data_IF_300893397254
#
_entry.id   IF_300893397254
#
_cell.length_a   1.000
_cell.length_b   1.000
_cell.length_c   1.000
_cell.angle_alpha   90.00
_cell.angle_beta   90.00
_cell.angle_gamma   90.00
#
_symmetry.space_group_name_H-M   'P 1'
#
loop_
_entity.id
_entity.type
_entity.pdbx_description
1 polymer ?
#
# COMPACT_ATOMS: atom_id res chain seq x y z
N UNK A 1 12.41 -20.48 -33.95
CA UNK A 1 11.29 -21.42 -33.50
C UNK A 1 10.03 -21.17 -34.07
N UNK A 2 9.83 -22.30 -35.08
CA UNK A 2 8.45 -21.86 -36.08
C UNK A 2 7.07 -22.53 -35.63
N UNK A 3 6.01 -21.57 -35.76
CA UNK A 3 4.96 -21.17 -34.72
C UNK A 3 4.15 -22.75 -35.19
N UNK A 4 3.61 -23.24 -36.29
CA UNK A 4 3.37 -24.19 -36.83
C UNK A 4 3.81 -25.78 -36.33
N UNK A 5 5.41 -25.61 -36.18
CA UNK A 5 5.48 -26.69 -35.44
C UNK A 5 4.87 -26.93 -34.10
N UNK A 6 4.94 -25.36 -33.62
CA UNK A 6 4.33 -25.66 -31.86
C UNK A 6 3.00 -25.94 -31.66
N UNK A 7 2.56 -25.34 -32.47
CA UNK A 7 0.27 -25.97 -32.52
C UNK A 7 0.67 -27.81 -33.00
N UNK A 8 1.25 -27.99 -34.11
CA UNK A 8 1.02 -29.67 -34.36
C UNK A 8 1.86 -30.15 -33.38
N UNK A 9 2.64 -29.84 -32.43
CA UNK A 9 3.93 -30.58 -31.38
C UNK A 9 2.73 -30.69 -30.22
N UNK A 10 1.70 -30.46 -30.46
CA UNK A 10 0.53 -29.93 -29.13
C UNK A 10 1.44 -29.05 -27.99
N UNK A 11 2.24 -28.56 -28.26
CA UNK A 11 3.03 -28.04 -27.34
C UNK A 11 1.83 -26.63 -26.85
N UNK A 12 1.31 -27.29 -25.64
CA UNK A 12 0.10 -26.53 -24.93
C UNK A 12 0.92 -25.23 -24.54
N UNK A 13 2.24 -24.51 -24.16
CA UNK A 13 2.87 -23.64 -23.41
C UNK A 13 4.19 -22.97 -24.24
N UNK A 14 4.40 -22.29 -24.58
CA UNK A 14 5.70 -21.58 -25.02
C UNK A 14 5.77 -20.39 -24.33
N UNK A 15 7.49 -20.74 -23.47
CA UNK A 15 7.80 -19.57 -22.57
C UNK A 15 8.27 -18.96 -22.85
N UNK A 16 9.14 -17.16 -23.25
CA UNK A 16 9.96 -16.36 -23.29
C UNK A 16 11.27 -16.89 -22.28
N UNK A 17 12.83 -15.98 -22.63
CA UNK A 17 13.75 -16.01 -21.19
C UNK A 17 13.19 -15.35 -20.53
N UNK A 18 13.96 -15.44 -19.56
CA UNK A 18 13.73 -14.56 -18.24
C UNK A 18 13.71 -12.99 -18.50
N UNK A 19 12.91 -11.88 -18.60
CA UNK A 19 13.79 -9.98 -18.58
C UNK A 19 13.59 -9.91 -17.33
N UNK A 20 13.93 -8.53 -17.51
CA UNK A 20 13.47 -8.04 -16.06
C UNK A 20 13.01 -6.73 -16.29
N UNK A 21 11.99 -6.09 -15.55
CA UNK A 21 11.10 -5.11 -15.18
C UNK A 21 10.60 -4.59 -14.19
N UNK A 22 10.88 -3.49 -13.87
CA UNK A 22 10.73 -2.63 -12.79
C UNK A 22 11.21 -2.93 -11.51
N UNK A 23 12.23 -3.96 -11.71
CA UNK A 23 13.64 -4.48 -10.36
C UNK A 23 12.70 -5.58 -10.41
N UNK A 24 11.91 -6.87 -11.22
CA UNK A 24 11.48 -7.96 -11.10
C UNK A 24 11.45 -9.11 -11.87
N UNK A 25 12.01 -10.01 -11.82
CA UNK A 25 12.09 -10.97 -13.43
C UNK A 25 10.60 -11.59 -13.61
N UNK A 26 10.27 -11.22 -14.99
CA UNK A 26 9.09 -11.61 -15.43
C UNK A 26 9.51 -13.05 -16.53
N UNK A 27 8.69 -13.21 -17.07
CA UNK A 27 8.31 -14.59 -18.47
C UNK A 27 7.11 -14.28 -19.03
N UNK A 28 7.05 -14.17 -20.39
CA UNK A 28 6.20 -14.04 -21.44
C UNK A 28 5.81 -15.66 -21.40
N UNK A 29 4.88 -15.80 -21.19
CA UNK A 29 3.51 -17.29 -21.72
C UNK A 29 2.95 -17.34 -22.84
N UNK A 30 3.07 -18.16 -23.86
CA UNK A 30 2.12 -18.02 -25.49
C UNK A 30 1.67 -19.37 -25.50
N UNK A 31 -0.01 -19.58 -25.22
CA UNK A 31 -0.52 -20.85 -25.97
C UNK A 31 -1.08 -20.51 -27.04
N UNK A 32 -0.37 -21.13 -28.11
CA UNK A 32 -0.48 -21.29 -28.92
C UNK A 32 -2.01 -21.51 -30.01
N UNK A 33 -2.79 -22.50 -29.19
CA UNK A 33 -3.79 -23.02 -29.18
C UNK A 33 -4.94 -22.69 -28.24
N UNK A 34 -4.32 -21.47 -27.20
CA UNK A 34 -5.22 -21.22 -26.17
C UNK A 34 -4.94 -22.05 -25.00
N UNK A 35 -5.19 -20.94 -23.71
CA UNK A 35 -5.08 -21.42 -22.18
C UNK A 35 -6.76 -22.38 -22.07
N UNK A 36 -6.89 -23.45 -22.22
CA UNK A 36 -8.23 -24.41 -22.10
C UNK A 36 -8.52 -24.23 -20.69
N UNK A 37 -8.05 -23.95 -19.59
CA UNK A 37 -8.15 -23.47 -17.96
C UNK A 37 -8.49 -22.52 -17.69
N UNK A 38 -8.75 -21.25 -18.89
CA UNK A 38 -9.11 -20.15 -18.87
C UNK A 38 -10.12 -20.00 -19.77
N UNK A 39 -10.36 -20.83 -20.25
CA UNK A 39 -11.34 -20.34 -21.30
C UNK A 39 -10.91 -20.23 -22.74
N UNK A 40 -9.82 -19.85 -22.94
CA UNK A 40 -8.73 -19.56 -24.32
C UNK A 40 -9.17 -20.52 -25.68
N UNK A 41 -9.95 -21.13 -25.65
CA UNK A 41 -10.19 -22.02 -26.59
C UNK A 41 -10.56 -21.32 -28.09
N UNK A 42 -9.75 -22.17 -28.88
CA UNK A 42 -9.87 -20.92 -30.20
C UNK A 42 -9.20 -19.69 -30.37
N UNK A 43 -8.36 -19.52 -29.28
CA UNK A 43 -7.47 -18.42 -29.59
C UNK A 43 -6.17 -18.55 -29.11
N UNK A 44 -5.80 -17.56 -29.58
CA UNK A 44 -3.47 -17.47 -29.09
C UNK A 44 -4.39 -16.62 -27.97
N UNK A 45 -3.39 -17.15 -26.90
CA UNK A 45 -3.62 -16.70 -24.81
C UNK A 45 -2.12 -16.20 -24.91
N UNK A 46 -2.10 -15.18 -24.30
CA UNK A 46 -0.66 -14.78 -23.50
C UNK A 46 -1.19 -14.37 -22.37
N UNK A 47 0.25 -14.55 -21.42
CA UNK A 47 0.19 -14.06 -20.07
C UNK A 47 1.33 -13.91 -19.60
N UNK A 48 1.55 -13.21 -18.66
CA UNK A 48 2.68 -12.70 -17.61
C UNK A 48 3.03 -13.53 -16.37
N UNK A 49 4.08 -13.79 -16.38
CA UNK A 49 4.72 -14.86 -15.35
C UNK A 49 5.65 -14.05 -13.85
N UNK A 50 5.46 -14.12 -13.18
CA UNK A 50 6.50 -13.61 -12.54
C UNK A 50 7.28 -14.51 -12.20
N UNK A 51 8.06 -14.90 -12.21
CA UNK A 51 9.53 -16.12 -12.08
C UNK A 51 9.99 -16.34 -10.49
N UNK A 52 10.75 -15.30 -9.90
CA UNK A 52 11.27 -15.60 -8.98
C UNK A 52 10.92 -14.99 -7.31
N UNK A 53 9.98 -14.91 -7.44
CA UNK A 53 8.92 -15.02 -6.17
C UNK A 53 9.61 -15.24 -5.12
N UNK A 54 10.44 -15.98 -5.30
CA UNK A 54 11.36 -17.38 -3.90
C UNK A 54 12.48 -16.09 -3.39
N UNK A 55 13.02 -14.97 -3.84
CA UNK A 55 13.88 -13.90 -3.38
C UNK A 55 12.58 -12.79 -2.20
N UNK A 56 11.75 -12.82 -2.48
CA UNK A 56 10.90 -11.90 -2.53
C UNK A 56 10.48 -12.20 -0.91
N UNK A 57 9.91 -11.42 0.13
CA UNK A 57 9.60 -11.74 1.46
C UNK A 57 8.29 -12.54 1.50
N UNK A 58 7.60 -13.07 2.89
CA UNK A 58 6.75 -14.19 2.36
C UNK A 58 5.34 -14.01 1.84
N UNK A 59 5.11 -12.09 2.45
CA UNK A 59 3.64 -11.61 1.84
C UNK A 59 3.91 -10.95 1.20
N UNK A 60 4.85 -11.13 -0.04
CA UNK A 60 5.11 -10.01 -1.09
C UNK A 60 3.85 -9.68 -1.93
N UNK A 61 4.15 -8.85 -2.54
CA UNK A 61 2.90 -7.85 -3.47
C UNK A 61 3.35 -7.01 -4.52
N UNK A 62 3.40 -7.12 -5.33
CA UNK A 62 3.96 -6.50 -6.53
C UNK A 62 2.55 -6.06 -7.63
N UNK A 63 2.55 -4.91 -7.75
CA UNK A 63 1.32 -4.49 -8.28
C UNK A 63 2.21 -3.65 -9.68
N UNK A 64 1.07 -4.20 -11.06
CA UNK A 64 1.52 -3.68 -12.11
C UNK A 64 0.68 -3.36 -13.31
N UNK A 65 1.30 -2.32 -13.80
CA UNK A 65 0.27 -2.44 -15.29
C UNK A 65 1.15 -3.40 -16.55
N UNK A 66 0.36 -4.29 -17.13
CA UNK A 66 0.42 -4.87 -18.03
C UNK A 66 -0.35 -4.29 -19.27
N UNK A 67 0.71 -4.04 -20.55
CA UNK A 67 -0.09 -4.21 -21.80
C UNK A 67 1.12 -5.63 -22.57
N UNK A 68 0.15 -6.58 -23.14
CA UNK A 68 0.32 -7.60 -24.13
C UNK A 68 0.78 -6.71 -25.99
N UNK A 69 1.40 -7.27 -26.88
CA UNK A 69 1.04 -6.79 -27.80
C UNK A 69 2.00 -7.54 -28.85
N UNK A 70 1.09 -7.86 -30.43
CA UNK A 70 1.53 -8.68 -31.27
C UNK A 70 2.01 -7.87 -32.04
N UNK A 71 2.67 -7.95 -32.97
CA UNK A 71 3.10 -7.66 -34.32
C UNK A 71 2.55 -7.47 -35.45
N UNK A 72 2.17 -6.66 -36.54
CA UNK A 72 1.64 -6.94 -37.07
C UNK A 72 2.95 -6.90 -38.30
N UNK A 73 3.05 -7.56 -39.13
CA UNK A 73 4.04 -7.20 -40.16
C UNK A 73 3.64 -6.84 -41.73
N UNK A 74 2.62 -6.75 -41.83
CA UNK A 74 1.39 -6.01 -43.03
C UNK A 74 1.81 -4.44 -42.86
N UNK A 75 1.33 -4.50 -41.28
CA UNK A 75 1.36 -2.60 -40.97
C UNK A 75 2.48 -1.88 -40.46
N UNK A 76 3.64 -2.81 -40.41
CA UNK A 76 5.13 -2.26 -39.58
C UNK A 76 4.55 -1.67 -38.10
N UNK A 77 3.83 -2.21 -37.26
CA UNK A 77 3.26 -1.84 -35.89
C UNK A 77 2.71 -2.84 -34.96
N UNK A 78 3.06 -2.81 -33.82
CA UNK A 78 2.30 -3.59 -32.39
C UNK A 78 1.32 -2.81 -32.38
N UNK A 79 -0.43 -4.18 -32.37
CA UNK A 79 -1.46 -3.92 -31.98
C UNK A 79 -1.02 -4.17 -30.56
N UNK A 80 -1.59 -3.28 -29.65
CA UNK A 80 -1.42 -3.48 -28.15
C UNK A 80 -2.57 -3.29 -27.97
N UNK A 81 -2.72 -4.21 -26.59
CA UNK A 81 -3.90 -4.31 -25.28
C UNK A 81 -3.57 -2.86 -24.69
N UNK A 82 -4.80 -1.65 -24.69
CA UNK A 82 -4.76 -0.78 -23.82
C UNK A 82 -5.78 -1.30 -22.92
N UNK A 83 -4.51 -1.67 -21.28
CA UNK A 83 -5.08 -2.28 -20.26
C UNK A 83 -4.37 -0.98 -18.94
N UNK A 84 -5.40 -0.24 -18.87
CA UNK A 84 -5.34 0.56 -17.88
C UNK A 84 -5.11 -0.25 -16.12
N UNK A 85 -5.85 -1.61 -15.94
CA UNK A 85 -5.93 -2.02 -14.56
C UNK A 85 -4.50 -2.52 -13.86
N UNK A 86 -4.42 -1.89 -12.64
CA UNK A 86 -3.52 -2.65 -12.30
C UNK A 86 -4.02 -4.09 -11.75
N UNK A 87 -2.76 -4.84 -12.21
CA UNK A 87 -2.61 -6.47 -11.83
C UNK A 87 -2.00 -6.41 -10.33
N UNK A 88 -2.97 -6.91 -9.43
CA UNK A 88 -1.99 -7.36 -8.47
C UNK A 88 -1.58 -8.73 -8.49
N UNK A 89 -0.10 -8.92 -8.07
CA UNK A 89 0.97 -10.08 -7.66
C UNK A 89 0.98 -10.38 -7.08
N UNK A 90 0.92 -11.93 -5.83
CA UNK A 90 1.11 -12.09 -4.99
C UNK A 90 0.93 -13.58 -4.98
N UNK A 91 1.77 -13.73 -3.66
CA UNK A 91 2.27 -15.63 -3.38
C UNK A 91 1.18 -16.50 -4.17
N UNK A 92 -0.41 -16.21 -4.18
CA UNK A 92 -0.96 -17.19 -4.07
C UNK A 92 -1.42 -16.90 -6.20
N UNK A 93 -1.17 -15.79 -6.53
CA UNK A 93 -1.47 -15.33 -7.79
C UNK A 93 -0.42 -15.06 -8.59
N UNK A 94 0.58 -15.65 -9.26
CA UNK A 94 1.70 -14.85 -9.98
C UNK A 94 1.66 -14.53 -11.17
N UNK A 95 0.62 -14.93 -12.03
CA UNK A 95 0.29 -14.94 -13.19
C UNK A 95 -0.96 -14.37 -13.91
N UNK A 96 -0.76 -13.06 -14.72
CA UNK A 96 -2.09 -11.98 -15.26
C UNK A 96 -2.19 -12.52 -16.86
N UNK A 97 -3.01 -12.46 -17.33
CA UNK A 97 -3.17 -12.67 -18.86
C UNK A 97 -4.49 -12.72 -19.82
N UNK A 98 -4.49 -12.90 -20.95
CA UNK A 98 -5.72 -12.71 -21.64
C UNK A 98 -5.81 -14.15 -21.97
N UNK A 99 -6.76 -14.52 -22.17
CA UNK A 99 -7.29 -15.86 -22.19
C UNK A 99 -7.86 -16.23 -23.59
N UNK A 100 -8.57 -14.74 -24.37
CA UNK A 100 -8.65 -14.63 -25.56
C UNK A 100 -8.11 -13.25 -26.53
N UNK A 101 -6.84 -13.37 -26.45
CA UNK A 101 -5.87 -12.45 -27.33
C UNK A 101 -5.72 -12.52 -28.45
N UNK A 102 -5.61 -13.15 -29.65
CA UNK A 102 -6.02 -13.22 -30.68
C UNK A 102 -7.16 -14.36 -31.60
N UNK A 103 -8.16 -14.36 -31.59
CA UNK A 103 -8.95 -15.62 -32.51
C UNK A 103 -7.60 -15.74 -33.23
N UNK A 104 -7.92 -17.68 -33.20
CA UNK A 104 -6.90 -18.28 -34.07
C UNK A 104 -6.95 -18.19 -35.45
N UNK A 105 -7.99 -18.11 -35.98
CA UNK A 105 -8.24 -17.73 -37.54
C UNK A 105 -7.62 -16.47 -37.58
N UNK A 106 -7.72 -15.41 -37.41
CA UNK A 106 -7.57 -14.20 -37.59
C UNK A 106 -6.12 -14.05 -37.38
N UNK A 107 -5.47 -14.59 -36.53
CA UNK A 107 -4.13 -14.92 -35.97
C UNK A 107 -3.51 -15.68 -37.32
N UNK A 108 -3.88 -16.45 -38.22
CA UNK A 108 -3.34 -17.60 -39.05
C UNK A 108 -3.62 -17.18 -40.36
N UNK A 109 -4.78 -16.66 -40.63
CA UNK A 109 -4.95 -15.54 -41.74
C UNK A 109 -3.66 -14.61 -42.18
N UNK A 110 -2.70 -15.13 -43.35
CA UNK A 110 -2.06 -14.57 -43.31
C UNK A 110 -2.25 -12.49 -43.59
N UNK A 111 -3.60 -11.65 -44.35
CA UNK A 111 -4.21 -11.11 -44.82
C UNK A 111 -4.12 -10.04 -43.45
N UNK A 112 -4.42 -10.58 -42.21
CA UNK A 112 -4.04 -10.04 -40.93
C UNK A 112 -2.52 -9.73 -39.97
N UNK A 113 -1.51 -10.14 -41.19
CA UNK A 113 -0.53 -10.02 -40.67
C UNK A 113 0.43 -9.94 -39.74
N UNK A 114 -0.40 -11.55 -38.41
CA UNK A 114 0.24 -11.56 -36.96
C UNK A 114 0.92 -12.80 -37.40
N UNK A 115 1.16 -13.22 -38.28
CA UNK A 115 2.04 -14.73 -38.89
C UNK A 115 2.39 -14.67 -40.27
N UNK A 116 4.13 -14.58 -40.35
CA UNK A 116 4.29 -14.65 -41.64
C UNK A 116 5.59 -15.21 -41.81
N UNK A 117 6.16 -16.07 -42.67
CA UNK A 117 7.03 -16.94 -43.03
C UNK A 117 6.93 -18.03 -41.41
N UNK A 118 5.75 -18.06 -41.13
CA UNK A 118 5.89 -19.11 -39.48
C UNK A 118 6.61 -18.41 -38.39
N UNK A 119 6.67 -17.32 -38.57
CA UNK A 119 7.02 -16.04 -37.30
C UNK A 119 6.23 -15.22 -37.47
N UNK A 120 5.71 -15.18 -35.87
CA UNK A 120 5.30 -14.33 -35.29
C UNK A 120 5.84 -13.48 -34.00
N UNK A 121 5.70 -12.40 -34.06
CA UNK A 121 6.56 -11.26 -32.18
C UNK A 121 5.32 -11.36 -31.47
N UNK A 122 5.57 -11.22 -30.39
CA UNK A 122 4.75 -10.95 -29.32
C UNK A 122 5.57 -10.03 -28.44
N UNK A 123 4.99 -9.06 -27.61
CA UNK A 123 5.87 -7.83 -27.25
C UNK A 123 4.46 -7.79 -25.57
N UNK A 124 5.32 -7.29 -24.51
CA UNK A 124 4.77 -7.14 -22.93
C UNK A 124 5.54 -5.90 -22.28
N UNK A 125 4.96 -4.69 -22.06
CA UNK A 125 5.43 -3.48 -21.31
C UNK A 125 4.40 -4.10 -19.98
N UNK A 126 5.40 -3.85 -18.74
CA UNK A 126 5.04 -3.83 -17.61
C UNK A 126 5.79 -2.65 -16.57
N UNK A 127 4.53 -2.11 -16.30
CA UNK A 127 5.02 -0.70 -15.88
C UNK A 127 4.50 -1.26 -14.13
N UNK A 128 5.76 -1.50 -13.39
CA UNK A 128 5.81 -1.86 -11.87
C UNK A 128 4.94 -0.29 -11.27
N UNK A 129 3.93 -0.55 -10.71
CA UNK A 129 3.67 0.19 -9.46
C UNK A 129 4.09 0.56 -8.32
N UNK A 130 5.28 1.36 -7.67
CA UNK A 130 5.79 1.01 -6.50
C UNK A 130 4.65 1.47 -5.55
N UNK A 131 3.90 1.44 -4.99
CA UNK A 131 2.90 1.94 -3.58
C UNK A 131 4.30 2.15 -3.11
N UNK A 132 4.54 3.35 -3.23
CA UNK A 132 4.81 4.02 -1.70
C UNK A 132 4.29 3.82 -0.63
N UNK A 133 4.55 3.62 0.53
CA UNK A 133 3.81 3.51 1.66
C UNK A 133 3.46 5.09 1.91
N UNK A 134 3.07 5.49 1.63
CA UNK A 134 2.38 6.90 2.04
C UNK A 134 0.87 6.37 2.44
N UNK A 135 0.64 5.11 2.58
CA UNK A 135 -0.48 4.56 3.70
C UNK A 135 -0.28 5.38 4.85
N UNK A 136 -0.90 6.13 5.59
CA UNK A 136 -1.04 6.27 6.73
C UNK A 136 -1.47 5.02 7.46
N UNK A 137 -0.40 4.08 7.69
CA UNK A 137 -0.99 2.80 9.24
C UNK A 137 -1.72 3.42 9.94
N UNK A 138 -3.38 3.48 9.94
CA UNK A 138 -4.12 2.90 10.77
C UNK A 138 -3.86 2.13 11.63
N UNK A 139 -2.81 1.94 12.68
CA UNK A 139 -2.73 0.79 13.25
C UNK A 139 -3.77 1.10 14.84
N UNK A 140 -4.90 0.67 15.00
CA UNK A 140 -6.14 0.77 15.26
C UNK A 140 -5.55 -0.26 16.78
N UNK A 141 -4.82 0.30 17.61
CA UNK A 141 -5.02 -0.90 19.19
C UNK A 141 -5.80 -1.38 19.40
N UNK A 142 -6.34 -3.03 20.04
CA UNK A 142 -7.00 -3.64 19.88
C UNK A 142 -7.38 -3.38 21.46
N UNK A 143 -8.70 -1.70 20.90
CA UNK A 143 -9.19 -1.58 22.70
C UNK A 143 -8.87 -0.27 22.73
N UNK A 144 -9.69 0.65 23.03
CA UNK A 144 -9.55 2.05 23.80
C UNK A 144 -8.25 1.49 24.59
N UNK A 145 -7.41 1.77 25.04
CA UNK A 145 -6.09 2.17 26.01
C UNK A 145 -6.29 2.65 26.93
N UNK A 146 -6.97 2.97 27.96
CA UNK A 146 -7.79 3.80 29.21
C UNK A 146 -6.70 3.81 29.73
N UNK A 147 -5.78 4.93 30.11
CA UNK A 147 -4.85 5.27 31.20
C UNK A 147 -5.38 6.49 32.11
N UNK A 148 -5.11 6.57 33.58
CA UNK A 148 -5.45 7.38 34.17
C UNK A 148 -4.23 7.81 35.03
N UNK A 149 -3.66 8.91 34.95
CA UNK A 149 -2.98 9.75 35.75
C UNK A 149 -3.23 10.82 36.62
N UNK A 150 -2.41 10.75 37.76
CA UNK A 150 -2.85 12.01 39.31
C UNK A 150 -1.64 12.84 39.24
N UNK A 151 -1.59 13.70 38.71
CA UNK A 151 -0.23 14.60 39.38
C UNK A 151 -0.82 15.47 40.25
N UNK A 152 -0.45 15.51 41.60
CA UNK A 152 -0.32 16.04 42.79
C UNK A 152 0.91 17.46 42.84
N UNK A 153 0.28 18.40 43.02
CA UNK A 153 1.45 19.67 43.47
C UNK A 153 1.57 19.88 44.74
N UNK A 154 2.78 19.89 45.05
CA UNK A 154 2.54 19.77 46.45
C UNK A 154 3.46 21.65 46.92
N UNK A 155 2.93 22.88 47.52
CA UNK A 155 3.04 23.83 47.64
C UNK A 155 3.46 24.81 46.65
N UNK A 156 1.73 25.05 46.12
CA UNK A 156 1.71 25.89 44.82
C UNK A 156 1.48 27.40 45.50
N UNK A 157 2.78 27.82 45.11
CA UNK A 157 2.89 29.27 45.21
C UNK A 157 3.14 29.62 43.69
N UNK A 158 2.23 31.20 43.56
CA UNK A 158 2.35 31.41 42.24
C UNK A 158 3.14 32.22 42.22
N UNK A 159 4.74 32.68 42.79
CA UNK A 159 5.95 33.16 43.08
C UNK A 159 6.27 33.04 41.51
N UNK A 160 6.78 31.94 41.04
CA UNK A 160 8.06 31.39 41.14
C UNK A 160 8.15 30.56 39.33
N UNK A 161 7.04 30.67 38.75
CA UNK A 161 7.47 29.56 37.19
C UNK A 161 5.97 30.37 36.64
N UNK A 162 6.16 30.61 35.38
CA UNK A 162 4.99 30.66 34.19
C UNK A 162 4.16 29.06 34.20
N UNK A 163 4.99 28.37 33.87
CA UNK A 163 4.32 26.92 34.16
C UNK A 163 4.89 25.90 34.99
N UNK A 164 3.87 25.15 35.01
CA UNK A 164 4.74 23.61 35.57
C UNK A 164 4.36 22.35 34.80
N UNK A 165 5.73 21.72 34.98
CA UNK A 165 6.06 20.26 34.65
C UNK A 165 5.44 19.49 35.23
N UNK A 166 4.64 18.15 35.00
CA UNK A 166 5.03 16.79 35.62
C UNK A 166 5.68 15.75 35.13
N UNK A 167 6.18 15.06 36.00
CA UNK A 167 7.32 13.72 35.30
C UNK A 167 6.63 13.17 34.44
N UNK A 168 7.55 12.41 33.37
CA UNK A 168 6.89 11.54 32.49
C UNK A 168 5.69 10.38 33.43
N UNK A 169 4.90 10.13 32.23
CA UNK A 169 3.87 9.07 32.52
C UNK A 169 3.45 7.87 31.72
N UNK A 170 3.88 6.78 31.35
CA UNK A 170 3.47 6.26 30.70
C UNK A 170 1.81 5.91 30.52
N UNK A 171 1.18 5.81 29.14
CA UNK A 171 -0.27 6.16 28.92
C UNK A 171 -0.11 5.38 27.11
N UNK A 172 -1.05 3.90 27.25
CA UNK A 172 -0.72 3.28 26.21
C UNK A 172 0.56 2.56 26.05
N UNK A 173 1.40 2.76 24.80
CA UNK A 173 2.61 2.80 24.40
C UNK A 173 3.76 4.15 24.35
N UNK A 174 2.90 5.46 24.72
CA UNK A 174 3.72 6.38 25.02
C UNK A 174 3.82 7.15 25.90
N UNK A 175 4.97 8.00 26.09
CA UNK A 175 4.98 8.79 27.29
C UNK A 175 4.61 10.43 27.34
N UNK A 176 4.10 10.63 28.32
CA UNK A 176 3.13 11.64 28.34
C UNK A 176 3.34 13.07 29.46
N UNK A 177 3.05 14.54 29.54
CA UNK A 177 3.50 14.88 30.68
C UNK A 177 2.64 15.65 30.25
N UNK A 178 2.02 16.99 31.56
CA UNK A 178 0.71 17.25 32.06
C UNK A 178 1.83 18.85 32.16
N UNK A 179 1.36 19.86 31.64
CA UNK A 179 1.82 21.07 31.08
C UNK A 179 0.74 21.85 32.07
N UNK A 180 1.14 22.82 33.06
CA UNK A 180 0.36 23.81 33.73
C UNK A 180 0.42 25.19 34.04
N UNK A 181 -0.64 25.99 33.20
CA UNK A 181 -0.13 27.28 32.82
C UNK A 181 -1.23 28.09 34.35
N UNK A 182 -0.68 28.68 35.58
CA UNK A 182 -1.40 29.10 36.67
C UNK A 182 -2.09 29.97 36.45
N UNK A 183 -1.53 31.30 35.25
CA UNK A 183 -2.21 32.56 35.06
C UNK A 183 -2.37 32.33 33.52
N UNK A 184 -2.74 31.49 32.90
CA UNK A 184 -3.21 30.47 31.74
C UNK A 184 -2.32 30.99 30.60
N UNK A 185 -2.62 30.27 29.46
CA UNK A 185 -2.08 29.99 28.16
C UNK A 185 -2.65 30.40 27.01
N UNK A 186 -2.20 30.83 26.02
CA UNK A 186 -3.27 31.47 24.61
C UNK A 186 -4.33 32.56 25.01
N UNK A 187 -5.57 31.99 24.58
CA UNK A 187 -6.43 32.89 25.14
C UNK A 187 -6.95 32.81 26.26
N UNK A 188 -6.48 31.79 27.47
CA UNK A 188 -7.05 32.14 28.62
C UNK A 188 -5.92 32.88 29.62
N UNK A 189 -4.54 33.25 28.83
CA UNK A 189 -3.93 34.14 29.58
C UNK A 189 -4.34 35.22 29.85
N UNK A 190 -4.12 35.23 31.53
CA UNK A 190 -4.80 36.16 32.54
C UNK A 190 -5.69 36.34 33.40
N UNK A 191 -6.58 35.29 32.79
CA UNK A 191 -7.61 35.66 33.45
C UNK A 191 -8.05 33.84 33.57
N UNK A 192 -7.67 32.98 33.36
CA UNK A 192 -7.92 31.50 33.39
C UNK A 192 -6.95 30.82 33.81
N UNK A 193 -6.83 29.38 34.35
CA UNK A 193 -5.78 27.93 34.60
C UNK A 193 -6.08 27.40 33.05
N UNK A 194 -5.14 27.15 32.46
CA UNK A 194 -4.75 26.22 31.27
C UNK A 194 -4.11 25.18 31.79
N UNK A 195 -4.39 24.07 31.60
CA UNK A 195 -3.62 22.56 31.75
C UNK A 195 -3.75 21.91 30.42
N UNK A 196 -2.60 21.11 29.85
CA UNK A 196 -2.25 20.84 28.93
C UNK A 196 -1.90 19.10 29.31
N UNK A 197 -2.25 18.64 27.82
CA UNK A 197 -1.49 16.88 28.06
C UNK A 197 -0.58 17.24 26.78
N UNK A 198 0.78 16.77 27.06
CA UNK A 198 1.94 16.61 26.22
C UNK A 198 2.34 15.12 25.63
N UNK A 199 2.71 15.31 24.70
CA UNK A 199 3.04 13.70 24.38
C UNK A 199 4.73 13.88 23.91
N UNK A 200 5.64 12.94 24.73
CA UNK A 200 7.03 13.49 24.81
C UNK A 200 7.37 12.60 23.10
N UNK A 201 7.61 13.48 21.88
CA UNK A 201 7.66 13.51 20.51
C UNK A 201 8.89 12.45 20.32
N UNK A 202 9.97 11.96 21.46
CA UNK A 202 11.44 11.23 21.09
C UNK A 202 10.91 10.10 21.28
N UNK A 203 9.75 9.62 21.43
CA UNK A 203 8.92 8.53 22.12
C UNK A 203 8.35 8.08 20.56
N UNK A 204 8.06 8.69 19.45
CA UNK A 204 7.17 8.77 18.43
C UNK A 204 8.21 7.82 17.56
N UNK A 205 7.82 7.26 16.18
CA UNK A 205 8.57 6.85 15.02
C UNK A 205 8.23 8.12 14.41
N UNK A 206 8.85 8.06 13.32
CA UNK A 206 8.62 9.61 12.44
C UNK A 206 7.19 9.59 12.10
N UNK A 207 6.71 10.34 11.03
CA UNK A 207 5.07 10.44 10.54
C UNK A 207 4.37 9.83 11.68
N UNK A 208 4.15 9.96 12.26
CA UNK A 208 3.26 9.11 13.49
C UNK A 208 2.04 10.17 13.81
N UNK A 209 0.84 9.50 13.47
CA UNK A 209 -0.47 10.53 14.09
C UNK A 209 -1.08 10.00 15.19
N UNK A 210 -1.46 10.56 16.21
CA UNK A 210 -1.83 9.87 17.43
C UNK A 210 -3.33 10.70 17.75
N UNK A 211 -4.36 10.07 17.70
CA UNK A 211 -5.80 10.33 17.80
C UNK A 211 -5.50 10.18 19.37
N UNK A 212 -5.98 11.10 20.33
CA UNK A 212 -6.58 11.09 21.46
C UNK A 212 -7.35 11.29 21.77
N UNK A 213 -8.66 10.75 22.50
CA UNK A 213 -9.52 11.43 23.43
C UNK A 213 -9.16 11.51 24.65
N UNK A 214 -8.97 12.50 25.81
CA UNK A 214 -8.93 12.58 27.60
C UNK A 214 -9.84 13.28 27.78
N UNK A 215 -9.73 13.04 29.34
CA UNK A 215 -10.63 13.84 30.18
C UNK A 215 -9.48 14.48 30.98
N UNK A 216 -9.31 16.04 30.94
CA UNK A 216 -8.57 16.53 32.42
C UNK A 216 -9.66 17.10 32.95
N UNK A 217 -8.80 16.69 34.11
CA UNK A 217 -9.85 16.95 35.98
C UNK A 217 -9.37 17.43 36.35
N UNK A 218 -9.69 18.72 36.87
CA UNK A 218 -8.92 19.66 38.23
C UNK A 218 -9.66 19.11 39.50
N UNK A 219 -9.54 18.25 40.68
CA UNK A 219 -9.77 17.99 41.49
C UNK A 219 -9.84 19.11 42.76
N UNK A 220 -11.08 19.74 43.00
CA UNK A 220 -10.73 20.16 44.49
C UNK A 220 -10.44 20.10 45.50
N UNK A 221 -9.71 20.70 46.44
CA UNK A 221 -9.43 19.43 47.78
C UNK A 221 -10.44 20.05 49.17
N UNK A 222 -10.73 20.83 49.21
CA UNK A 222 -11.82 21.62 49.95
C UNK A 222 -13.21 21.36 50.03
N UNK A 223 -14.05 20.90 48.71
CA UNK A 223 -15.14 20.91 48.51
C UNK A 223 -15.14 19.85 46.98
N UNK A 224 -16.95 19.29 47.09
CA UNK A 224 -17.18 18.62 46.43
C UNK A 224 -17.35 18.49 44.89
N UNK A 225 -16.88 19.81 44.13
CA UNK A 225 -16.86 20.21 42.53
C UNK A 225 -15.75 19.69 42.23
N UNK A 226 -16.15 19.31 41.09
CA UNK A 226 -14.83 19.15 40.14
C UNK A 226 -15.05 19.84 38.94
N UNK A 227 -14.11 20.37 38.36
CA UNK A 227 -13.95 20.85 36.98
C UNK A 227 -13.50 20.42 36.38
N UNK A 228 -14.28 19.75 35.01
CA UNK A 228 -13.71 18.70 34.01
C UNK A 228 -14.01 19.30 32.61
N UNK A 229 -12.76 18.56 31.83
CA UNK A 229 -13.01 19.16 30.02
C UNK A 229 -12.56 17.90 29.46
N UNK A 230 -13.21 17.74 28.65
CA UNK A 230 -12.97 16.21 27.64
C UNK A 230 -12.41 16.95 26.19
N UNK A 231 -11.24 16.64 25.36
CA UNK A 231 -10.66 17.11 24.72
C UNK A 231 -10.17 15.75 23.77
N UNK A 232 -10.59 16.07 22.43
CA UNK A 232 -10.09 15.24 20.92
C UNK A 232 -9.21 16.05 20.28
N UNK A 233 -7.93 15.35 20.19
CA UNK A 233 -7.40 16.43 19.42
C UNK A 233 -6.65 14.94 18.10
N UNK A 234 -5.83 15.39 17.87
CA UNK A 234 -4.55 14.41 16.91
C UNK A 234 -3.01 15.36 16.99
N UNK A 235 -2.60 14.86 17.73
CA UNK A 235 -0.93 14.79 17.49
C UNK A 235 0.09 14.83 16.54
N UNK A 236 0.81 15.38 16.34
CA UNK A 236 1.65 14.76 15.19
C UNK A 236 2.75 13.98 16.03
#
# INVERSE_FOLDING_TARGET
>A
MSFSWLSKASIQKCASEEFEAGGYKWSLSIYPTGNTKGGGQGHVSIYLVLIDSSSLPVDWEVNAVVNFSAYNFIDDEYVITQDTNVRRFHVLKTEWGIAKFVDIDTFNDPSNGYLMDDTCVFGVEVFVVKTMDKGDCLSMFHGPITCSHSWKLNRFSFANLDEYESESFVGGNYKWKLLLYPNGHAEGKGNSVSLFLTLEVSSLPPNTKLVVDCTLRTKEQIGANHAQTRCETILP
#
